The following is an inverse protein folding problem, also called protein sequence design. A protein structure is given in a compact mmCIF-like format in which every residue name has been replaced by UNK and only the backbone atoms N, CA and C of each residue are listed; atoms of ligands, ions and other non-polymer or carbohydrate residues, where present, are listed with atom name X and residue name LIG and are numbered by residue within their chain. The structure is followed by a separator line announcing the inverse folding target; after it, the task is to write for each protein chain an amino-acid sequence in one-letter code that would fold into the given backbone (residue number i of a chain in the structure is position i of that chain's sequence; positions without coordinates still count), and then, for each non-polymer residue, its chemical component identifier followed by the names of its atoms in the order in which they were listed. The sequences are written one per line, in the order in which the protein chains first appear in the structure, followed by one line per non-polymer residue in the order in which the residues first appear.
data_IF_655276117033
#
_entry.id   IF_655276117033
#
_cell.length_a   1.000
_cell.length_b   1.000
_cell.length_c   1.000
_cell.angle_alpha   90.00
_cell.angle_beta   90.00
_cell.angle_gamma   90.00
#
_symmetry.space_group_name_H-M   'P 1'
#
loop_
_entity.id
_entity.type
_entity.pdbx_description
1 polymer ?
#
# COMPACT_ATOMS: atom_id res chain seq x y z
N UNK A 1 18.25 24.55 -2.95
CA UNK A 1 16.99 24.85 -2.65
C UNK A 1 16.41 23.45 -1.83
N UNK A 2 15.71 23.61 -1.07
CA UNK A 2 15.26 22.48 -0.10
C UNK A 2 14.27 21.90 -0.54
N UNK A 3 13.49 20.05 -0.78
CA UNK A 3 12.90 19.22 -1.19
C UNK A 3 11.50 19.90 -1.37
N UNK A 4 10.59 20.11 -2.30
CA UNK A 4 9.09 19.33 -1.95
C UNK A 4 8.80 18.47 -1.41
N UNK A 5 7.98 19.25 -0.47
CA UNK A 5 7.44 17.74 0.75
C UNK A 5 6.20 17.00 -0.09
N UNK A 6 6.08 15.92 -0.23
CA UNK A 6 4.74 15.03 -1.32
C UNK A 6 3.98 14.54 0.25
N UNK A 7 3.07 15.73 0.62
CA UNK A 7 2.39 15.53 1.91
C UNK A 7 1.07 14.02 1.28
N UNK A 8 1.38 13.05 1.82
CA UNK A 8 0.95 12.06 1.68
C UNK A 8 -0.60 12.22 2.47
N UNK A 9 -0.65 13.21 3.57
CA UNK A 9 -2.05 12.74 4.24
C UNK A 9 -3.20 14.02 3.37
N UNK A 10 -2.61 15.05 2.71
CA UNK A 10 -3.27 15.75 1.63
C UNK A 10 -3.80 15.26 0.52
N UNK A 11 -3.15 13.82 0.09
CA UNK A 11 -3.36 13.58 -1.43
C UNK A 11 -4.52 12.46 -0.78
N UNK A 12 -4.30 11.78 0.66
CA UNK A 12 -5.38 10.56 0.72
C UNK A 12 -6.48 11.29 1.37
N UNK A 13 -6.74 12.44 2.01
CA UNK A 13 -7.85 13.16 2.05
C UNK A 13 -8.79 13.14 0.69
N UNK A 14 -7.72 13.96 -0.06
CA UNK A 14 -8.60 13.74 -1.87
C UNK A 14 -8.93 12.43 -2.57
N UNK A 15 -8.47 11.19 -2.35
CA UNK A 15 -8.84 10.23 -1.79
C UNK A 15 -10.03 9.84 -1.60
N UNK A 16 -10.27 10.20 -0.24
CA UNK A 16 -11.40 9.48 0.96
C UNK A 16 -12.83 10.50 0.40
N UNK A 17 -12.45 11.50 -0.29
CA UNK A 17 -13.15 12.47 -0.42
C UNK A 17 -13.90 11.94 -1.66
N UNK A 18 -13.11 11.60 -3.03
CA UNK A 18 -13.60 10.80 -4.05
C UNK A 18 -14.45 9.64 -3.76
N UNK A 19 -13.79 8.95 -3.24
CA UNK A 19 -14.26 6.90 -2.05
C UNK A 19 -15.78 7.75 -1.62
N UNK A 20 -15.76 8.91 -0.67
CA UNK A 20 -16.83 9.34 -0.08
C UNK A 20 -18.28 9.25 -1.43
N UNK A 21 -17.88 10.05 -2.44
CA UNK A 21 -18.71 10.62 -2.97
C UNK A 21 -19.46 9.21 -3.98
N UNK A 22 -18.43 8.40 -4.49
CA UNK A 22 -18.81 7.23 -5.36
C UNK A 22 -19.54 6.40 -4.15
N UNK A 23 -19.41 6.04 -3.32
CA UNK A 23 -20.20 5.71 -1.91
C UNK A 23 -21.42 6.31 -2.32
N UNK A 24 -22.29 7.08 -2.01
CA UNK A 24 -23.04 7.96 -2.16
C UNK A 24 -23.77 7.33 -3.36
N UNK A 25 -22.86 7.90 -4.28
CA UNK A 25 -23.85 7.41 -6.03
C UNK A 25 -23.89 6.23 -5.60
N UNK A 26 -23.42 5.22 -5.78
CA UNK A 26 -23.51 3.68 -5.39
C UNK A 26 -24.37 3.30 -4.55
N UNK A 27 -24.16 3.68 -3.23
CA UNK A 27 -25.85 3.96 -2.04
C UNK A 27 -27.36 3.96 -3.61
N UNK A 28 -26.95 5.26 -3.67
CA UNK A 28 -28.39 6.14 -4.01
C UNK A 28 -28.73 5.56 -5.73
N UNK A 29 -28.18 5.03 -6.41
CA UNK A 29 -28.57 4.92 -7.84
C UNK A 29 -28.59 2.90 -7.84
N UNK A 30 -28.11 1.88 -7.11
CA UNK A 30 -27.42 0.86 -6.91
C UNK A 30 -28.44 0.10 -5.96
N UNK A 31 -28.39 1.10 -4.92
CA UNK A 31 -28.91 0.45 -3.25
C UNK A 31 -27.73 -0.33 -2.20
N UNK A 32 -26.37 -0.38 -2.99
CA UNK A 32 -25.57 -0.72 -2.47
C UNK A 32 -24.53 -0.14 -1.86
N UNK A 33 -24.20 -0.57 -0.31
CA UNK A 33 -23.19 0.01 0.77
C UNK A 33 -22.06 -0.68 0.62
N UNK A 34 -20.47 -0.57 0.21
CA UNK A 34 -19.73 -1.01 0.08
C UNK A 34 -19.06 -2.00 1.36
N UNK A 35 -19.29 -3.02 1.89
CA UNK A 35 -18.80 -3.83 2.66
C UNK A 35 -17.18 -4.04 2.63
N UNK A 36 -17.13 -4.63 3.57
CA UNK A 36 -15.58 -4.65 3.98
C UNK A 36 -15.52 -5.65 5.33
N UNK A 37 -14.89 -6.65 5.18
CA UNK A 37 -14.63 -7.56 6.12
C UNK A 37 -12.92 -7.47 6.68
N UNK A 38 -12.82 -7.57 7.97
CA UNK A 38 -11.53 -7.32 8.85
C UNK A 38 -11.45 -8.74 9.38
N UNK A 39 -10.24 -9.42 9.38
CA UNK A 39 -9.79 -10.86 10.02
C UNK A 39 -8.70 -10.27 10.74
N UNK A 40 -8.83 -10.41 11.76
CA UNK A 40 -7.58 -10.64 12.98
C UNK A 40 -6.99 -11.44 13.35
N UNK A 41 -5.82 -12.18 13.68
CA UNK A 41 -5.32 -13.22 14.25
C UNK A 41 -4.53 -12.77 15.02
N UNK A 42 -4.97 -12.91 16.78
CA UNK A 42 -3.80 -12.64 17.76
C UNK A 42 -4.41 -11.13 17.72
N UNK A 43 -3.15 -11.17 18.97
CA UNK A 43 -3.04 -9.90 19.73
C UNK A 43 -2.11 -8.52 19.34
N UNK A 44 -1.35 -8.82 18.59
CA UNK A 44 -0.02 -8.02 18.00
C UNK A 44 -0.31 -6.68 18.01
N UNK A 45 0.49 -5.65 18.96
CA UNK A 45 -0.45 -4.03 19.18
C UNK A 45 -0.48 -3.57 18.01
N UNK A 46 0.62 -3.27 16.85
CA UNK A 46 0.45 -2.95 15.82
C UNK A 46 -0.57 -3.15 14.67
N UNK A 47 -1.16 -4.62 14.63
CA UNK A 47 -2.04 -5.01 13.88
C UNK A 47 -3.32 -4.39 14.31
N UNK A 48 -3.79 -4.65 15.65
CA UNK A 48 -4.95 -4.04 15.92
C UNK A 48 -4.88 -2.57 15.85
N UNK A 49 -3.70 -1.78 16.15
CA UNK A 49 -3.65 -0.27 15.39
C UNK A 49 -4.06 0.06 14.69
N UNK A 50 -3.86 -1.09 13.62
CA UNK A 50 -4.49 -0.80 11.79
C UNK A 50 -5.53 -1.22 11.75
N UNK A 51 -6.17 -2.35 12.55
CA UNK A 51 -7.42 -2.72 12.15
C UNK A 51 -8.55 -1.35 12.97
N UNK A 52 -7.97 -1.17 14.01
CA UNK A 52 -9.30 0.30 14.20
C UNK A 52 -9.11 1.24 13.33
N UNK A 53 -7.95 1.71 13.20
CA UNK A 53 -7.88 2.75 12.05
C UNK A 53 -8.57 2.58 10.61
N UNK A 54 -8.34 1.39 9.71
CA UNK A 54 -9.24 0.74 8.85
C UNK A 54 -10.70 0.85 9.06
N UNK A 55 -11.13 0.69 10.43
CA UNK A 55 -12.65 0.54 11.06
C UNK A 55 -13.30 2.15 10.61
N UNK A 56 -12.48 2.59 11.30
CA UNK A 56 -12.87 4.13 11.66
C UNK A 56 -12.77 4.88 9.97
N UNK A 57 -11.81 4.18 9.16
CA UNK A 57 -11.92 4.88 7.91
C UNK A 57 -13.24 4.14 6.89
N UNK A 58 -13.68 3.05 7.53
CA UNK A 58 -15.25 2.51 6.68
C UNK A 58 -16.55 2.96 7.33
N UNK A 59 -16.46 3.65 8.90
CA UNK A 59 -17.41 4.49 9.29
C UNK A 59 -17.16 5.86 8.62
N UNK A 60 -16.05 6.35 8.79
CA UNK A 60 -15.97 7.81 7.45
C UNK A 60 -16.55 7.72 6.36
N UNK A 61 -16.04 6.80 5.50
CA UNK A 61 -16.96 6.40 4.36
C UNK A 61 -18.31 5.77 4.27
N UNK A 62 -18.87 5.59 5.29
CA UNK A 62 -19.88 5.11 5.21
C UNK A 62 -20.15 3.58 5.08
N UNK A 63 -19.14 2.98 4.85
CA UNK A 63 -19.26 1.64 4.64
C UNK A 63 -19.72 0.57 5.47
N UNK A 64 -20.27 -0.84 5.09
CA UNK A 64 -20.48 -1.49 5.98
C UNK A 64 -19.42 -1.97 6.49
N UNK A 65 -19.04 -2.71 7.88
CA UNK A 65 -17.96 -3.05 8.21
C UNK A 65 -17.82 -3.94 9.29
N UNK A 66 -17.11 -5.20 9.19
CA UNK A 66 -16.98 -6.41 10.05
C UNK A 66 -15.79 -6.92 10.51
N UNK A 67 -15.72 -7.24 11.81
CA UNK A 67 -14.19 -7.41 12.45
C UNK A 67 -14.47 -8.43 13.20
N UNK A 68 -13.75 -9.62 12.29
CA UNK A 68 -13.68 -10.65 13.20
C UNK A 68 -12.10 -10.82 14.12
N UNK A 69 -12.31 -11.27 15.11
CA UNK A 69 -11.06 -11.28 15.94
C UNK A 69 -10.52 -12.99 16.59
N UNK A 70 -9.84 -13.26 16.34
CA UNK A 70 -9.65 -14.63 16.55
C UNK A 70 -8.01 -14.83 17.25
N UNK A 71 -8.52 -15.68 18.53
CA UNK A 71 -6.60 -16.11 19.30
C UNK A 71 -5.87 -16.62 18.55
N UNK A 72 -4.88 -16.15 19.10
CA UNK A 72 -3.56 -16.67 17.85
C UNK A 72 -3.20 -18.15 18.07
N UNK A 73 -4.32 -19.33 18.62
CA UNK A 73 -4.51 -20.48 18.78
C UNK A 73 -5.55 -20.82 17.25
N UNK A 74 -6.33 -19.88 16.90
CA UNK A 74 -6.78 -20.66 15.89
C UNK A 74 -6.42 -21.27 14.91
N UNK A 75 -6.72 -22.30 14.33
CA UNK A 75 -5.92 -23.58 13.56
C UNK A 75 -6.22 -22.85 11.76
N UNK A 76 -5.48 -22.95 10.91
CA UNK A 76 -5.73 -22.62 9.50
C UNK A 76 -7.17 -22.69 8.61
N UNK A 77 -7.56 -24.02 9.19
CA UNK A 77 -9.06 -24.74 9.20
C UNK A 77 -10.33 -24.07 9.19
N UNK A 78 -10.29 -23.28 10.96
CA UNK A 78 -10.82 -22.33 10.96
C UNK A 78 -11.20 -20.96 10.17
N UNK A 79 -9.64 -21.00 10.17
CA UNK A 79 -9.60 -19.37 9.66
C UNK A 79 -10.29 -19.42 7.90
N UNK A 80 -9.71 -20.66 7.16
CA UNK A 80 -10.78 -21.20 5.74
C UNK A 80 -12.23 -21.13 6.14
N UNK A 81 -12.85 -21.24 7.05
CA UNK A 81 -14.48 -21.31 6.76
C UNK A 81 -14.61 -19.79 7.22
N UNK A 82 -14.30 -19.30 8.19
CA UNK A 82 -14.51 -17.84 8.39
C UNK A 82 -14.59 -17.25 6.87
N UNK A 83 -13.48 -17.19 5.75
CA UNK A 83 -13.17 -16.94 4.66
C UNK A 83 -13.94 -17.57 3.72
N UNK A 84 -14.46 -18.59 4.09
CA UNK A 84 -15.64 -19.21 2.74
C UNK A 84 -16.25 -18.45 3.73
N UNK A 85 -17.35 -18.29 4.69
CA UNK A 85 -18.37 -17.60 4.57
C UNK A 85 -18.49 -15.80 4.47
N UNK A 86 -17.41 -15.45 4.32
CA UNK A 86 -17.28 -13.82 3.75
C UNK A 86 -17.66 -14.11 2.13
N UNK A 87 -16.66 -14.86 1.53
CA UNK A 87 -16.78 -14.42 0.37
C UNK A 87 -18.24 -15.07 -0.37
N UNK A 88 -18.92 -16.01 0.23
CA UNK A 88 -20.72 -16.28 -0.18
C UNK A 88 -21.50 -14.93 0.49
N UNK A 89 -20.71 -14.15 1.41
CA UNK A 89 -21.67 -13.06 1.83
C UNK A 89 -21.72 -11.81 0.96
N UNK A 90 -22.93 -11.88 0.65
CA UNK A 90 -23.15 -10.85 -0.70
C UNK A 90 -23.26 -9.59 -0.31
N UNK A 91 -23.58 -8.82 1.49
CA UNK A 91 -22.67 -7.41 2.12
C UNK A 91 -21.45 -7.68 2.14
N UNK A 92 -20.40 -8.44 1.80
CA UNK A 92 -19.37 -8.03 2.25
C UNK A 92 -18.58 -8.06 0.53
N UNK A 93 -17.77 -6.95 0.51
CA UNK A 93 -17.06 -7.18 -0.80
C UNK A 93 -16.03 -6.68 -1.31
N UNK A 94 -15.10 -6.55 0.05
CA UNK A 94 -13.54 -6.75 -0.21
C UNK A 94 -13.59 -7.59 1.66
N UNK A 95 -12.44 -8.39 1.29
CA UNK A 95 -11.90 -8.87 2.92
C UNK A 95 -10.50 -8.87 2.67
N UNK A 96 -10.32 -8.50 3.95
CA UNK A 96 -8.33 -7.75 4.57
C UNK A 96 -8.40 -9.01 5.68
N UNK A 97 -7.61 -9.74 5.42
CA UNK A 97 -6.89 -10.55 6.73
C UNK A 97 -5.59 -10.08 6.92
N UNK A 98 -5.69 -9.30 8.39
CA UNK A 98 -4.23 -8.65 8.35
C UNK A 98 -3.36 -9.44 9.27
N UNK A 99 -1.79 -9.02 8.38
CA UNK A 99 -1.04 -9.97 8.19
C UNK A 99 0.51 -9.30 9.12
N UNK A 100 1.60 -9.82 10.25
CA UNK A 100 1.34 -11.04 9.90
C UNK A 100 0.18 -12.19 10.52
N UNK A 101 0.60 -13.24 10.44
CA UNK A 101 -0.31 -14.41 10.90
C UNK A 101 0.71 -15.53 11.34
N UNK A 102 0.38 -16.15 12.44
CA UNK A 102 0.72 -16.62 13.58
C UNK A 102 1.24 -17.78 12.80
N UNK A 103 2.76 -18.73 13.20
CA UNK A 103 3.67 -19.25 12.12
C UNK A 103 3.15 -20.47 11.82
N UNK A 104 1.83 -20.86 12.42
CA UNK A 104 1.01 -22.39 11.75
C UNK A 104 0.34 -22.19 11.02
N UNK A 105 -0.02 -20.91 10.48
CA UNK A 105 -0.99 -20.54 9.55
C UNK A 105 0.20 -20.24 8.31
N UNK A 106 -0.19 -20.85 6.97
CA UNK A 106 0.53 -20.74 5.82
C UNK A 106 -0.34 -19.25 5.28
N UNK A 107 -0.10 -17.95 5.09
CA UNK A 107 0.05 -16.80 4.61
C UNK A 107 -0.51 -16.74 3.21
N UNK A 108 0.29 -17.93 2.09
CA UNK A 108 -0.23 -17.71 1.03
C UNK A 108 -1.26 -18.54 0.79
N UNK A 109 -1.77 -19.73 1.58
CA UNK A 109 -3.01 -20.53 1.17
C UNK A 109 -4.08 -19.81 2.02
N UNK A 110 -4.17 -18.81 2.73
CA UNK A 110 -5.34 -17.53 3.39
C UNK A 110 -5.00 -16.51 2.25
N UNK A 111 -4.36 -15.83 1.54
CA UNK A 111 -4.68 -15.19 0.58
C UNK A 111 -5.55 -16.36 -1.11
N UNK A 112 -4.84 -17.07 -1.19
CA UNK A 112 -5.51 -17.59 -2.06
C UNK A 112 -6.95 -18.52 -1.79
N UNK A 113 -7.31 -18.55 -0.72
CA UNK A 113 -8.52 -18.90 -0.67
C UNK A 113 -9.52 -17.68 -0.05
N UNK A 114 -9.59 -16.20 -0.49
CA UNK A 114 -9.86 -15.27 -0.58
C UNK A 114 -10.52 -15.08 -2.11
N UNK A 115 -11.51 -14.97 -2.41
CA UNK A 115 -12.46 -14.87 -3.59
C UNK A 115 -11.45 -13.62 -4.14
N UNK A 116 -10.35 -13.56 -5.44
CA UNK A 116 -10.01 -12.85 -6.46
C UNK A 116 -10.36 -11.19 -6.06
N UNK A 117 -12.10 -11.31 -6.37
CA UNK A 117 -12.53 -10.39 -6.53
C UNK A 117 -12.60 -9.57 -5.22
N UNK A 118 -12.88 -10.08 -4.58
CA UNK A 118 -13.18 -9.83 -2.77
C UNK A 118 -11.22 -9.25 -2.22
N UNK A 119 -10.61 -9.71 -2.94
CA UNK A 119 -9.31 -9.42 -2.38
C UNK A 119 -8.58 -7.98 -2.64
N UNK A 120 -9.72 -7.17 -1.47
CA UNK A 120 -9.08 -5.32 -1.44
C UNK A 120 -7.67 -4.94 -0.99
N UNK A 121 -6.61 -6.09 -0.83
CA UNK A 121 -5.16 -6.19 -0.27
C UNK A 121 -4.43 -6.32 -2.08
N UNK A 122 -4.86 -6.80 -2.91
CA UNK A 122 -4.50 -6.98 -4.03
C UNK A 122 -3.10 -8.33 -4.38
N UNK A 123 -3.28 -8.94 -3.29
CA UNK A 123 -2.24 -10.49 -2.92
C UNK A 123 -2.58 -11.48 -3.57
N UNK A 124 -3.83 -11.69 -4.36
CA UNK A 124 -4.44 -12.88 -4.35
C UNK A 124 -3.50 -13.19 -5.93
N UNK A 125 -2.81 -14.38 -5.85
CA UNK A 125 -2.29 -14.18 -7.59
C UNK A 125 -3.15 -13.98 -8.84
N UNK A 126 -4.23 -14.64 -9.02
CA UNK A 126 -5.39 -13.91 -10.10
C UNK A 126 -4.81 -12.28 -10.20
N UNK A 127 -5.07 -11.80 -8.77
CA UNK A 127 -4.82 -9.94 -8.82
C UNK A 127 -3.37 -10.06 -9.68
N UNK A 128 -2.60 -10.57 -8.94
CA UNK A 128 -1.05 -10.14 -9.28
C UNK A 128 -0.72 -10.38 -10.65
N UNK A 129 -1.41 -11.81 -11.60
CA UNK A 129 -1.23 -12.19 -12.97
C UNK A 129 -1.86 -10.98 -14.00
N UNK A 130 -2.90 -10.99 -13.61
CA UNK A 130 -3.41 -9.91 -14.13
C UNK A 130 -2.83 -8.29 -14.15
N UNK A 131 -2.23 -8.15 -13.03
CA UNK A 131 -1.57 -6.30 -12.88
C UNK A 131 -0.05 -6.49 -13.65
N UNK A 132 0.13 -8.17 -13.90
CA UNK A 132 1.87 -8.43 -14.49
C UNK A 132 1.23 -7.87 -16.02
N UNK A 133 0.15 -8.63 -16.61
CA UNK A 133 -0.38 -8.91 -17.65
C UNK A 133 -0.90 -7.04 -18.65
N UNK A 134 -0.95 -6.12 -17.45
CA UNK A 134 -1.77 -5.38 -18.06
C UNK A 134 -2.91 -4.88 -17.86
N UNK A 135 -4.10 -5.89 -17.27
CA UNK A 135 -5.18 -6.48 -17.24
C UNK A 135 -5.68 -5.23 -15.77
N UNK A 136 -7.57 -5.31 -15.49
CA UNK A 136 -7.73 -4.72 -14.91
C UNK A 136 -8.12 -5.71 -13.60
N UNK A 137 -7.66 -5.03 -12.48
CA UNK A 137 -7.67 -6.00 -11.40
C UNK A 137 -7.99 -4.86 -10.01
N UNK A 138 -8.11 -5.67 -9.04
CA UNK A 138 -7.55 -4.79 -7.52
C UNK A 138 -6.32 -5.29 -7.14
N UNK A 139 -5.65 -3.94 -7.32
CA UNK A 139 -4.04 -3.79 -7.05
C UNK A 139 -3.43 -3.54 -5.52
N UNK A 140 -2.01 -3.31 -5.11
CA UNK A 140 -2.11 -3.90 -3.72
C UNK A 140 -1.85 -2.40 -3.52
N UNK A 141 -2.30 -2.02 -2.57
CA UNK A 141 -2.74 -1.00 -1.78
C UNK A 141 -1.58 0.39 -1.47
N UNK A 142 -0.52 -0.25 -0.72
CA UNK A 142 0.44 0.80 -0.96
C UNK A 142 1.49 0.92 -2.32
N UNK A 143 1.46 -0.03 -3.27
CA UNK A 143 2.02 0.24 -4.58
C UNK A 143 1.20 1.28 -5.52
N UNK A 144 0.06 0.86 -5.65
CA UNK A 144 -1.34 1.81 -5.73
C UNK A 144 -1.29 3.31 -5.26
N UNK A 145 -0.83 3.40 -3.85
CA UNK A 145 -0.59 4.49 -3.03
C UNK A 145 0.27 5.35 -3.81
N UNK A 146 1.23 4.78 -3.82
CA UNK A 146 2.68 5.05 -4.49
C UNK A 146 2.72 5.93 -5.99
N UNK A 147 2.01 5.48 -6.78
CA UNK A 147 1.24 6.23 -8.18
C UNK A 147 0.56 7.18 -7.59
N UNK A 148 -0.37 7.24 -7.17
CA UNK A 148 -0.92 8.36 -6.49
C UNK A 148 -0.39 9.49 -6.18
N UNK A 149 0.65 9.06 -5.18
CA UNK A 149 1.67 10.31 -4.71
C UNK A 149 2.31 10.93 -5.91
N UNK A 150 2.87 9.92 -6.85
CA UNK A 150 3.32 10.64 -7.96
C UNK A 150 2.68 11.79 -8.71
N UNK A 151 1.48 11.13 -9.18
CA UNK A 151 0.56 12.00 -10.33
C UNK A 151 0.59 12.36 -9.74
N UNK A 152 -0.17 12.56 -8.48
CA UNK A 152 -1.27 14.00 -7.76
C UNK A 152 -0.22 15.04 -7.48
N UNK A 153 1.29 14.54 -7.01
CA UNK A 153 2.25 16.08 -6.57
C UNK A 153 2.70 16.56 -7.77
N UNK A 154 2.36 16.00 -9.04
CA UNK A 154 2.79 16.51 -10.43
C UNK A 154 4.27 15.63 -10.57
N UNK A 155 4.80 14.70 -10.23
CA UNK A 155 6.18 13.99 -10.42
C UNK A 155 5.18 12.68 -11.73
N UNK A 156 4.20 12.86 -12.56
CA UNK A 156 4.08 11.77 -13.38
C UNK A 156 5.65 11.13 -13.70
N UNK A 157 5.79 9.46 -13.54
CA UNK A 157 6.13 8.84 -13.97
C UNK A 157 7.07 8.17 -15.22
N UNK A 158 5.95 8.53 -16.57
CA UNK A 158 6.28 8.66 -17.87
C UNK A 158 7.51 8.92 -18.71
N UNK A 159 7.92 8.08 -19.09
CA UNK A 159 9.28 8.55 -19.68
C UNK A 159 10.34 8.31 -18.73
N UNK A 160 10.29 8.16 -17.22
CA UNK A 160 11.25 8.74 -16.33
C UNK A 160 12.08 7.12 -16.26
N UNK A 161 13.07 7.19 -15.89
CA UNK A 161 13.93 6.11 -14.96
C UNK A 161 13.67 6.09 -13.74
N UNK A 162 12.56 4.90 -13.30
CA UNK A 162 12.17 5.14 -11.87
C UNK A 162 13.19 3.57 -11.15
N UNK A 163 13.80 3.57 -10.13
CA UNK A 163 14.54 2.77 -9.71
C UNK A 163 13.88 2.45 -8.23
N UNK A 164 13.08 1.27 -7.95
CA UNK A 164 12.63 0.72 -6.82
C UNK A 164 13.58 0.14 -5.82
N UNK A 165 13.77 0.48 -4.72
CA UNK A 165 15.03 -0.32 -3.88
C UNK A 165 13.94 -1.29 -2.89
N UNK A 166 13.96 -2.80 -3.40
CA UNK A 166 13.22 -3.62 -2.57
C UNK A 166 12.11 -4.56 -3.58
N UNK A 167 12.10 -5.80 -3.38
CA UNK A 167 11.17 -6.34 -4.02
C UNK A 167 10.19 -7.82 -3.38
N UNK A 168 9.83 -7.17 -1.96
CA UNK A 168 8.97 -7.68 -1.79
C UNK A 168 7.57 -8.06 -2.58
N UNK A 169 6.81 -9.12 -2.33
CA UNK A 169 5.82 -9.31 -3.14
C UNK A 169 4.18 -8.26 -2.69
N UNK A 170 4.62 -7.58 -1.95
CA UNK A 170 3.48 -6.55 -1.60
C UNK A 170 3.70 -5.43 -1.76
N UNK A 171 4.82 -4.89 -1.83
CA UNK A 171 5.41 -3.78 -2.71
C UNK A 171 6.13 -3.43 -3.80
N UNK A 172 7.46 -4.06 -3.54
CA UNK A 172 8.63 -3.81 -4.29
C UNK A 172 7.99 -4.40 -5.75
N UNK A 173 7.63 -5.66 -6.18
CA UNK A 173 7.23 -5.79 -7.46
C UNK A 173 5.57 -5.55 -7.90
N UNK A 174 4.82 -5.27 -7.10
CA UNK A 174 3.81 -4.60 -7.47
C UNK A 174 4.03 -3.26 -7.96
N UNK A 175 4.56 -2.40 -7.65
CA UNK A 175 5.45 -0.85 -7.28
C UNK A 175 5.86 -1.04 -9.45
N UNK A 176 6.70 -1.62 -9.46
CA UNK A 176 7.37 -2.21 -10.80
C UNK A 176 6.57 -2.30 -11.79
N UNK A 177 5.91 -3.67 -11.41
CA UNK A 177 4.08 -3.96 -12.23
C UNK A 177 3.27 -2.68 -12.92
N UNK A 178 3.33 -2.27 -11.81
CA UNK A 178 1.97 -0.80 -11.96
C UNK A 178 3.11 0.69 -13.02
N UNK A 179 3.99 0.42 -12.65
CA UNK A 179 5.10 1.82 -13.09
C UNK A 179 5.37 1.91 -14.50
N UNK A 180 5.42 0.52 -14.64
CA UNK A 180 5.66 0.16 -16.21
C UNK A 180 4.62 -0.28 -17.48
N UNK A 181 3.41 0.12 -16.65
CA UNK A 181 2.18 -0.51 -17.84
C UNK A 181 1.73 0.73 -18.98
N UNK A 182 2.19 0.73 -19.44
CA UNK A 182 2.01 1.63 -21.23
C UNK A 182 -0.13 2.35 -20.36
N UNK A 183 0.40 3.19 -19.98
CA UNK A 183 -0.92 3.80 -19.27
C UNK A 183 -0.52 5.39 -18.68
N UNK A 184 -1.53 6.23 -18.23
CA UNK A 184 -1.24 7.23 -17.57
C UNK A 184 -1.10 7.33 -16.46
N UNK A 185 -0.13 8.24 -15.88
CA UNK A 185 0.48 7.58 -14.64
C UNK A 185 1.46 6.56 -14.51
N UNK A 186 1.67 6.08 -15.65
CA UNK A 186 2.31 4.82 -15.18
C UNK A 186 3.76 5.21 -16.75
N UNK A 187 4.42 4.32 -17.60
CA UNK A 187 4.88 4.07 -18.86
C UNK A 187 6.37 4.36 -18.51
N UNK A 188 6.75 4.36 -16.87
CA UNK A 188 8.33 3.87 -16.77
C UNK A 188 9.16 2.85 -17.47
N UNK A 189 10.55 3.69 -17.08
CA UNK A 189 11.91 2.23 -17.56
C UNK A 189 11.85 1.61 -16.17
N UNK A 190 11.85 0.88 -15.35
CA UNK A 190 11.69 0.98 -14.39
C UNK A 190 13.14 -0.66 -13.81
N UNK A 191 13.54 -0.01 -12.73
CA UNK A 191 14.68 -1.08 -12.16
C UNK A 191 14.59 -1.56 -10.86
N UNK A 192 14.78 -2.60 -10.65
CA UNK A 192 14.75 -3.11 -9.22
C UNK A 192 16.21 -3.03 -8.70
N UNK A 193 16.48 -2.72 -7.61
CA UNK A 193 17.46 -2.97 -6.53
C UNK A 193 17.35 -3.56 -5.55
N UNK A 194 17.59 -4.21 -4.86
CA UNK A 194 17.48 -5.00 -3.57
C UNK A 194 18.44 -5.30 -2.54
N UNK A 195 18.56 -6.14 -1.65
CA UNK A 195 19.71 -6.62 -1.22
C UNK A 195 20.71 -7.04 -1.64
N UNK A 196 20.81 -8.16 -2.69
CA UNK A 196 21.25 -8.59 -3.70
C UNK A 196 22.35 -7.72 -4.71
N UNK A 197 21.62 -6.48 -4.42
CA UNK A 197 22.75 -5.69 -5.24
C UNK A 197 23.80 -5.39 -4.84
N UNK A 198 24.94 -5.80 -5.41
CA UNK A 198 26.29 -5.04 -4.88
C UNK A 198 26.63 -3.37 -4.26
N UNK A 199 26.15 -2.76 -5.51
CA UNK A 199 26.06 -1.48 -5.01
C UNK A 199 24.78 -0.87 -5.24
N UNK A 200 24.36 -0.46 -4.50
CA UNK A 200 22.52 0.15 -4.45
C UNK A 200 22.70 1.91 -5.02
N UNK A 201 23.57 2.57 -4.80
CA UNK A 201 24.52 3.42 -5.28
C UNK A 201 24.37 4.00 -6.44
N UNK A 202 24.79 2.97 -7.69
CA UNK A 202 24.86 3.01 -8.85
C UNK A 202 23.82 3.38 -9.86
N UNK A 203 22.87 2.50 -9.11
CA UNK A 203 21.51 2.29 -9.28
C UNK A 203 20.48 4.17 -9.54
N UNK A 204 20.71 4.24 -8.05
CA UNK A 204 19.86 5.29 -7.39
C UNK A 204 20.36 6.87 -7.83
N UNK A 205 21.95 7.03 -8.01
CA UNK A 205 22.16 7.60 -8.83
C UNK A 205 21.78 8.46 -10.20
N UNK A 206 21.61 7.42 -10.85
CA UNK A 206 20.87 8.20 -12.45
C UNK A 206 19.61 7.71 -12.20
N UNK A 207 18.86 7.67 -11.12
CA UNK A 207 17.05 7.74 -11.06
C UNK A 207 16.47 8.86 -11.26
N UNK A 208 15.23 9.20 -11.89
CA UNK A 208 14.32 10.14 -11.91
C UNK A 208 14.12 10.36 -10.85
N UNK A 209 13.23 9.09 -10.29
CA UNK A 209 12.63 8.92 -9.18
C UNK A 209 13.27 7.83 -8.61
N UNK A 210 13.06 7.98 -7.11
CA UNK A 210 13.95 6.39 -6.46
C UNK A 210 12.66 6.55 -5.49
N UNK A 211 12.45 5.03 -5.28
CA UNK A 211 11.31 4.55 -4.44
C UNK A 211 11.79 3.52 -3.28
N UNK A 212 11.95 4.07 -2.17
CA UNK A 212 12.98 3.13 -0.98
C UNK A 212 11.63 2.35 -0.52
N UNK A 213 11.50 0.94 -0.60
CA UNK A 213 11.10 -0.71 0.00
C UNK A 213 11.70 -1.56 0.32
N UNK A 214 12.84 -1.02 1.14
CA UNK A 214 14.27 -2.10 1.32
C UNK A 214 13.23 -2.67 2.65
N UNK A 215 12.99 -2.05 3.27
CA UNK A 215 12.74 -2.22 5.57
C UNK A 215 13.45 -2.10 6.04
N UNK A 216 14.56 -1.27 5.96
CA UNK A 216 16.15 -0.75 6.34
C UNK A 216 15.88 0.32 7.08
N UNK A 217 16.20 0.55 8.07
CA UNK A 217 16.27 2.69 8.44
C UNK A 217 17.42 3.24 7.84
N UNK A 218 16.81 4.14 7.62
CA UNK A 218 17.88 5.23 7.09
C UNK A 218 18.92 4.96 5.79
N UNK A 219 18.92 3.57 5.13
CA UNK A 219 19.45 2.83 4.15
C UNK A 219 19.64 3.73 2.74
N UNK A 220 19.44 4.56 2.36
CA UNK A 220 19.32 5.17 1.12
C UNK A 220 19.76 6.91 1.92
N UNK A 221 20.96 7.77 1.07
CA UNK A 221 21.14 8.29 1.87
C UNK A 221 21.22 9.64 0.72
N UNK A 222 21.75 10.97 0.63
CA UNK A 222 21.69 12.28 0.02
C UNK A 222 22.63 11.43 -0.91
N UNK A 223 23.74 11.45 -0.71
CA UNK A 223 25.03 10.96 -1.69
C UNK A 223 24.30 10.10 -2.17
N UNK A 224 23.60 8.82 -2.41
CA UNK A 224 23.15 7.67 -3.01
C UNK A 224 22.02 8.40 -4.06
N UNK A 225 21.61 9.78 -3.96
CA UNK A 225 20.62 10.12 -4.87
C UNK A 225 21.37 11.15 -6.06
N UNK A 226 20.63 11.04 -7.36
CA UNK A 226 20.70 12.00 -8.52
C UNK A 226 19.95 13.20 -8.06
N UNK A 227 21.17 14.48 -8.39
CA UNK A 227 20.54 15.74 -7.89
C UNK A 227 19.19 16.20 -8.57
N UNK A 228 18.41 16.71 -7.95
CA UNK A 228 16.80 16.84 -8.75
C UNK A 228 15.87 15.32 -8.79
N UNK A 229 16.33 14.46 -8.13
CA UNK A 229 15.52 13.45 -8.15
C UNK A 229 13.97 13.30 -7.51
N UNK A 230 13.10 12.97 -7.46
CA UNK A 230 12.36 12.66 -6.53
C UNK A 230 12.18 11.32 -5.79
N UNK A 231 12.25 11.19 -4.53
CA UNK A 231 12.15 10.34 -3.51
C UNK A 231 10.98 9.99 -2.88
N UNK A 232 10.48 8.53 -3.17
CA UNK A 232 8.85 8.28 -2.35
C UNK A 232 9.69 7.37 -1.34
N UNK A 233 9.92 6.86 0.03
CA UNK A 233 10.16 6.76 1.37
C UNK A 233 8.96 5.71 1.72
N UNK A 234 9.45 4.55 1.43
CA UNK A 234 7.72 3.48 1.67
C UNK A 234 8.44 2.67 3.30
N UNK A 235 9.28 3.09 3.49
CA UNK A 235 9.97 2.51 5.02
C UNK A 235 9.09 2.83 6.01
N UNK A 236 8.37 1.87 7.08
CA UNK A 236 8.37 2.18 8.47
C UNK A 236 9.02 1.72 9.55
N UNK A 237 10.00 2.20 10.16
CA UNK A 237 11.08 1.21 10.53
C UNK A 237 10.89 2.39 12.48
N UNK A 238 11.23 1.48 13.05
CA UNK A 238 10.99 1.82 14.99
C UNK A 238 12.69 1.34 15.25
N UNK A 239 12.89 3.01 15.40
CA UNK A 239 13.98 3.14 16.25
C UNK A 239 14.00 3.10 17.64
N UNK A 240 15.43 3.34 18.37
CA UNK A 240 15.50 3.43 20.01
C UNK A 240 15.77 4.92 19.36
N UNK A 241 14.94 6.09 20.65
CA UNK A 241 15.55 7.15 20.83
C UNK A 241 15.02 7.87 21.99
N UNK A 242 16.34 7.68 23.07
CA UNK A 242 16.31 8.23 24.28
C UNK A 242 15.26 9.55 23.96
N UNK A 243 15.65 10.39 22.89
CA UNK A 243 15.10 11.70 23.58
C UNK A 243 13.44 12.09 22.65
N UNK A 244 12.84 10.82 22.27
CA UNK A 244 11.66 10.81 22.16
C UNK A 244 10.64 10.49 23.44
N UNK A 245 9.85 10.70 23.79
CA UNK A 245 8.36 10.79 24.69
C UNK A 245 8.28 9.26 24.82
N UNK A 246 7.99 8.38 23.85
CA UNK A 246 8.19 6.89 23.83
C UNK A 246 9.22 5.95 23.64
N UNK A 247 10.64 6.58 24.24
CA UNK A 247 12.08 6.14 23.80
C UNK A 247 12.46 5.14 22.51
N UNK A 248 11.45 5.63 21.65
CA UNK A 248 11.53 5.65 20.00
C UNK A 248 10.64 6.37 19.01
N UNK A 249 11.55 6.68 17.47
CA UNK A 249 10.78 7.10 16.92
C UNK A 249 10.56 6.59 15.60
N UNK A 250 9.99 6.66 14.87
CA UNK A 250 9.41 6.06 13.34
C UNK A 250 10.29 6.86 12.26
N UNK A 251 11.20 6.09 11.59
CA UNK A 251 12.17 6.19 10.64
C UNK A 251 11.46 5.89 9.29
N UNK A 252 11.89 6.28 8.03
CA UNK A 252 12.05 5.80 7.07
C UNK A 252 12.97 4.73 6.48
N UNK A 253 12.98 4.28 4.96
CA UNK A 253 14.43 3.84 4.22
C UNK A 253 15.34 4.76 3.80
N UNK A 254 15.03 6.24 3.59
CA UNK A 254 15.68 6.88 3.38
C UNK A 254 15.87 7.93 4.36
N UNK A 255 17.06 8.57 4.90
CA UNK A 255 17.96 8.99 5.82
C UNK A 255 17.43 10.66 5.23
N UNK A 256 16.62 11.12 5.90
CA UNK A 256 15.87 11.90 5.30
C UNK A 256 16.42 13.55 5.44
N UNK A 257 17.06 14.28 6.21
CA UNK A 257 18.16 14.93 6.43
C UNK A 257 19.30 15.29 5.58
N UNK A 258 19.17 14.24 4.97
CA UNK A 258 20.37 14.33 3.76
C UNK A 258 19.89 14.27 2.37
N UNK A 259 18.91 13.48 2.00
CA UNK A 259 18.07 13.38 0.93
C UNK A 259 17.05 14.99 0.91
N UNK A 260 16.88 15.23 1.66
CA UNK A 260 15.88 16.60 1.33
C UNK A 260 16.95 17.67 0.63
N UNK A 261 18.20 17.58 1.06
CA UNK A 261 18.97 18.77 0.41
C UNK A 261 19.42 18.53 -1.39
N UNK A 262 18.87 17.14 -1.59
CA UNK A 262 19.55 16.83 -2.62
C UNK A 262 18.27 16.56 -3.79
N UNK A 263 16.88 16.31 -3.21
CA UNK A 263 16.00 15.64 -4.22
C UNK A 263 15.11 16.92 -4.82
N UNK A 264 14.66 16.85 -5.47
CA UNK A 264 13.49 17.77 -5.83
C UNK A 264 12.20 17.51 -5.01
N UNK A 265 11.60 16.66 -5.27
CA UNK A 265 10.69 16.31 -3.75
C UNK A 265 10.71 15.04 -3.11
N UNK A 266 10.37 14.97 -2.07
CA UNK A 266 10.39 13.57 -1.29
C UNK A 266 9.39 14.04 0.00
N UNK A 267 8.43 12.51 -0.02
CA UNK A 267 7.94 11.91 0.79
C UNK A 267 8.06 12.00 2.53
N UNK A 268 7.65 12.32 3.53
CA UNK A 268 8.10 12.39 4.73
C UNK A 268 7.86 11.04 5.56
N UNK A 269 8.57 10.48 6.77
CA UNK A 269 8.17 9.29 7.71
C UNK A 269 8.50 10.24 8.90
N UNK A 270 7.07 9.44 9.32
CA UNK A 270 5.63 9.48 8.90
C UNK A 270 5.09 10.92 8.55
N UNK A 271 4.30 10.55 7.26
CA UNK A 271 3.52 11.42 7.21
C UNK A 271 3.32 11.13 5.64
N UNK A 272 3.90 10.25 4.96
CA UNK A 272 4.21 10.28 3.39
C UNK A 272 2.83 8.77 3.33
N UNK A 273 3.58 7.97 2.20
CA UNK A 273 2.93 6.53 1.92
C UNK A 273 2.08 5.71 2.84
N UNK A 274 2.54 5.70 4.17
CA UNK A 274 1.38 5.19 5.18
C UNK A 274 0.28 5.82 5.02
N UNK A 275 -0.23 7.16 4.69
CA UNK A 275 -1.52 7.65 4.82
C UNK A 275 -2.14 6.89 3.76
N UNK A 276 -1.47 6.93 2.28
CA UNK A 276 -1.95 6.26 1.56
C UNK A 276 -3.09 5.02 1.15
N UNK A 277 -2.38 3.55 1.98
CA UNK A 277 -2.28 2.40 2.21
C UNK A 277 -4.14 2.58 2.46
N UNK A 278 -4.69 3.32 3.80
CA UNK A 278 -6.05 2.78 3.80
C UNK A 278 -6.98 3.43 3.15
N UNK A 279 -6.68 5.12 2.29
CA UNK A 279 -6.92 5.70 1.10
C UNK A 279 -7.46 4.44 -0.19
N UNK A 280 -6.19 3.73 -0.07
CA UNK A 280 -6.48 2.97 -1.50
C UNK A 280 -7.48 1.84 -1.14
N UNK A 281 -7.21 0.88 0.47
CA UNK A 281 -7.90 -0.25 0.49
C UNK A 281 -9.86 0.31 0.77
N UNK A 282 -9.82 1.49 0.75
CA UNK A 282 -11.06 2.43 0.82
C UNK A 282 -11.92 2.00 -0.92
N UNK A 283 -10.83 3.02 -1.80
CA UNK A 283 -11.09 2.93 -3.13
C UNK A 283 -10.64 1.17 -3.48
N UNK A 284 -9.99 0.39 -3.51
CA UNK A 284 -10.55 -0.84 -4.04
C UNK A 284 -11.80 -1.42 -3.48
N UNK A 285 -12.63 -1.30 -2.19
CA UNK A 285 -13.58 -1.68 -1.66
C UNK A 285 -14.62 -0.98 -2.31
N UNK A 286 -15.06 -0.25 -2.63
CA UNK A 286 -15.68 0.58 -3.32
C UNK A 286 -15.91 0.23 -5.09
N UNK A 287 -14.50 -0.46 -5.70
CA UNK A 287 -14.34 -0.97 -7.29
C UNK A 287 -15.15 -2.34 -6.77
N UNK A 288 -14.70 -3.21 -6.00
CA UNK A 288 -15.10 -3.92 -5.96
C UNK A 288 -16.55 -4.58 -5.67
N UNK A 289 -16.99 -3.46 -5.02
CA UNK A 289 -19.29 -3.37 -4.82
C UNK A 289 -19.36 -2.29 -5.97
N UNK A 290 -18.87 -1.80 -7.00
CA UNK A 290 -19.01 -1.94 -8.37
C UNK A 290 -19.07 -2.83 -9.28
N UNK A 291 -18.05 -3.92 -9.32
CA UNK A 291 -18.76 -4.87 -9.66
C UNK A 291 -17.83 -5.08 -11.14
N UNK A 292 -17.06 -3.86 -11.52
CA UNK A 292 -16.57 -3.83 -12.92
C UNK A 292 -15.28 -4.09 -13.40
N UNK A 293 -14.27 -4.21 -12.22
CA UNK A 293 -13.03 -4.81 -12.14
C UNK A 293 -12.59 -5.77 -13.20
N UNK A 294 -13.47 -6.68 -13.08
CA UNK A 294 -13.45 -8.10 -14.02
C UNK A 294 -14.30 -8.43 -15.13
N UNK A 295 -14.90 -7.57 -15.72
CA UNK A 295 -15.94 -7.59 -16.54
C UNK A 295 -14.83 -7.60 -18.36
#
# INVERSE_FOLDING_TARGET
MSATIIDGKVIADQIKDEVRQQTDRLKRERGITPGLAFILVGEDPASQVYVRSKGKACDEMGFHSVTERLGSSVTQEELLHIIARFNTDAAIHGILVQLPLPPHIKENTIIEAIDYRKDVDGFHPINVGKLVIGQDCLRPCTPAGVQELLVRSGNDPSGKHVVVVGRSNIVGKPIMNILMQKQKGANAVVTIAHTGTRDIASFTRQADIVIAAIGKPEAITGDMLKPGCVVIDVGINRIQDPTAKNGSRIVGDVHFASAVKVAKAITPVPGGVGKMTIAMLMKNTVRAAEGNVYR
#
